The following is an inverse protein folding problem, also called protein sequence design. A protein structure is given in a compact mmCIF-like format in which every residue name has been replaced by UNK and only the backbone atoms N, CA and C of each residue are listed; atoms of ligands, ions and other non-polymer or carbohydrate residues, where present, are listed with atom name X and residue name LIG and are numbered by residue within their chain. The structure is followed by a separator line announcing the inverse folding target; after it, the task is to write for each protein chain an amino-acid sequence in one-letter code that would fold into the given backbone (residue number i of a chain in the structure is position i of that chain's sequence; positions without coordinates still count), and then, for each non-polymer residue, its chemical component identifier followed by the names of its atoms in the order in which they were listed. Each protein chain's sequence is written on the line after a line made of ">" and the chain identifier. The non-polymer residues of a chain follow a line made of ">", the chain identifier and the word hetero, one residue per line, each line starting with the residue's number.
data_IF_542210431601
#
_entry.id   IF_542210431601
#
_cell.length_a   1.000
_cell.length_b   1.000
_cell.length_c   1.000
_cell.angle_alpha   90.00
_cell.angle_beta   90.00
_cell.angle_gamma   90.00
#
_symmetry.space_group_name_H-M   'P 1'
#
loop_
_entity.id
_entity.type
_entity.pdbx_description
1 polymer ?
#
# COMPACT_ATOMS: atom_id res chain seq x y z
N UNK A 1 9.92 -1.80 -7.19
CA UNK A 1 9.55 -1.31 -6.31
C UNK A 1 10.27 -0.39 -5.19
N UNK A 2 11.62 -0.67 -5.26
CA UNK A 2 12.90 0.14 -4.77
C UNK A 2 13.04 1.09 -5.17
N UNK A 3 12.94 1.53 -6.27
CA UNK A 3 13.19 2.91 -6.94
C UNK A 3 12.17 3.91 -6.62
N UNK A 4 12.26 5.30 -5.44
CA UNK A 4 11.41 6.54 -4.96
C UNK A 4 10.66 6.91 -6.22
N UNK A 5 9.11 7.16 -6.08
CA UNK A 5 8.75 8.00 -7.01
C UNK A 5 8.82 9.33 -7.32
N UNK A 6 8.60 9.79 -8.27
CA UNK A 6 8.62 11.20 -8.42
C UNK A 6 7.93 12.01 -8.04
N UNK A 7 6.72 11.73 -7.38
CA UNK A 7 5.53 12.40 -6.27
C UNK A 7 6.19 12.69 -5.11
N UNK A 8 5.71 14.09 -5.20
CA UNK A 8 5.65 14.92 -3.78
C UNK A 8 4.59 14.28 -2.14
N UNK A 9 4.70 14.42 -1.42
CA UNK A 9 3.72 14.21 -0.12
C UNK A 9 1.96 14.95 -0.58
N UNK A 10 2.48 16.31 -1.31
CA UNK A 10 0.82 16.80 -1.55
C UNK A 10 0.79 16.33 -2.97
N UNK A 11 1.31 16.07 -4.09
CA UNK A 11 0.81 14.94 -4.95
C UNK A 11 -0.25 13.92 -4.90
N UNK A 12 0.36 13.07 -3.63
CA UNK A 12 -0.04 11.65 -3.43
C UNK A 12 -1.76 12.12 -2.65
N UNK A 13 -1.31 13.34 -1.77
CA UNK A 13 -2.60 13.88 -1.26
C UNK A 13 -3.77 14.07 -1.97
N UNK A 14 -3.49 14.95 -3.27
CA UNK A 14 -4.46 14.82 -4.70
C UNK A 14 -5.63 14.48 -4.78
N UNK A 15 -4.51 12.92 -5.17
CA UNK A 15 -5.66 11.72 -5.79
C UNK A 15 -6.82 11.38 -5.26
N UNK A 16 -6.91 11.66 -3.74
CA UNK A 16 -8.59 11.27 -3.26
C UNK A 16 -9.29 12.56 -3.41
N UNK A 17 -9.01 13.71 -4.16
CA UNK A 17 -9.91 14.55 -4.56
C UNK A 17 -10.50 14.44 -6.10
N UNK A 18 -9.04 14.00 -6.32
CA UNK A 18 -9.11 13.60 -7.95
C UNK A 18 -10.27 12.57 -8.26
N UNK A 19 -10.03 11.49 -7.59
CA UNK A 19 -10.85 10.49 -8.14
C UNK A 19 -12.28 10.19 -7.42
N UNK A 20 -12.56 11.50 -6.48
CA UNK A 20 -13.64 11.85 -5.19
C UNK A 20 -13.94 10.31 -4.63
N UNK A 21 -12.94 10.38 -3.85
CA UNK A 21 -12.39 9.17 -2.58
C UNK A 21 -12.91 10.24 -1.77
N UNK A 22 -14.29 10.41 -0.42
CA UNK A 22 -14.15 10.45 0.26
C UNK A 22 -14.17 9.89 1.72
N UNK A 23 -14.32 10.00 3.09
CA UNK A 23 -13.83 9.46 4.08
C UNK A 23 -13.07 8.16 4.20
N UNK A 24 -12.05 8.43 3.56
CA UNK A 24 -10.20 7.69 3.71
C UNK A 24 -9.53 8.23 4.74
N UNK A 25 -9.07 6.93 5.91
CA UNK A 25 -8.13 7.47 6.70
C UNK A 25 -7.03 7.54 5.78
N UNK A 26 -6.74 6.97 4.70
CA UNK A 26 -5.56 7.56 4.14
C UNK A 26 -5.45 8.82 3.66
N UNK A 27 -6.38 9.86 3.47
CA UNK A 27 -6.42 11.02 3.19
C UNK A 27 -5.69 12.04 3.90
N UNK A 28 -4.83 13.11 3.38
CA UNK A 28 -3.50 13.55 4.04
C UNK A 28 -2.75 12.97 4.89
N UNK A 29 -2.28 12.02 4.15
CA UNK A 29 -1.07 10.69 4.52
C UNK A 29 0.27 10.75 3.86
N UNK A 30 0.27 11.66 2.50
CA UNK A 30 1.12 11.43 1.61
C UNK A 30 2.61 11.57 2.39
N UNK A 31 2.90 12.92 3.41
CA UNK A 31 3.87 12.85 4.50
C UNK A 31 4.13 11.18 4.38
N UNK A 32 3.37 10.81 5.39
CA UNK A 32 3.90 9.65 5.82
C UNK A 32 4.47 8.39 4.72
N UNK A 33 3.86 8.59 3.73
CA UNK A 33 4.03 7.21 2.51
C UNK A 33 5.18 7.91 2.16
N UNK A 34 5.80 9.41 1.74
CA UNK A 34 7.25 9.68 2.03
C UNK A 34 8.40 9.21 3.06
N UNK A 35 7.97 9.55 4.11
CA UNK A 35 8.79 9.60 5.08
C UNK A 35 9.20 7.72 5.41
N UNK A 36 7.83 7.09 5.21
CA UNK A 36 8.05 5.56 4.67
C UNK A 36 8.87 4.96 3.65
N UNK A 37 8.95 6.04 2.68
CA UNK A 37 9.72 5.89 0.96
C UNK A 37 11.47 5.70 1.94
N UNK A 38 11.27 7.39 1.87
CA UNK A 38 12.77 7.55 2.84
C UNK A 38 13.40 6.60 3.31
N UNK A 39 12.74 6.40 4.42
CA UNK A 39 13.50 5.22 5.32
C UNK A 39 13.64 3.69 4.85
N UNK A 40 12.97 3.36 4.48
CA UNK A 40 12.77 1.85 4.04
C UNK A 40 13.34 1.56 2.76
N UNK A 41 13.61 2.83 1.65
CA UNK A 41 13.82 2.74 0.07
C UNK A 41 12.82 1.74 -0.42
N UNK A 42 11.29 2.01 -0.21
CA UNK A 42 9.78 1.60 -0.44
C UNK A 42 9.33 2.48 -1.70
N UNK A 43 9.29 2.25 -2.99
CA UNK A 43 8.12 3.09 -3.46
C UNK A 43 6.92 3.98 -2.85
N UNK A 44 6.70 5.01 -2.78
CA UNK A 44 5.25 5.49 -1.93
C UNK A 44 4.22 5.47 -2.89
N UNK A 45 4.92 5.48 -3.90
CA UNK A 45 3.14 5.42 -4.82
C UNK A 45 2.42 4.22 -5.02
N UNK A 46 3.42 3.20 -4.61
CA UNK A 46 3.13 1.38 -4.80
C UNK A 46 2.42 1.70 -3.25
N UNK A 47 3.29 2.08 -2.30
CA UNK A 47 2.48 1.59 -0.80
C UNK A 47 1.14 2.22 -0.88
N UNK A 48 1.15 3.41 -1.41
CA UNK A 48 -0.67 3.60 -1.47
C UNK A 48 -1.61 3.40 -2.48
N UNK A 49 -0.78 2.72 -3.54
CA UNK A 49 -1.63 1.63 -4.42
C UNK A 49 -1.92 0.44 -3.73
N UNK A 50 -0.85 0.12 -2.87
CA UNK A 50 -1.50 -1.43 -1.87
C UNK A 50 -2.23 -1.12 -0.88
N UNK A 51 -1.65 -0.23 0.05
CA UNK A 51 -2.79 0.64 1.21
C UNK A 51 -4.22 0.53 0.39
N UNK A 52 -4.51 1.45 -0.56
CA UNK A 52 -5.96 1.69 -1.03
C UNK A 52 -6.70 0.47 -1.77
N UNK A 53 -5.89 -0.75 -1.79
CA UNK A 53 -6.53 -2.16 -2.74
C UNK A 53 -7.14 -2.83 -1.57
N UNK A 54 -6.18 -2.99 -0.66
CA UNK A 54 -6.35 -3.61 0.57
C UNK A 54 -7.03 -3.16 1.49
N UNK A 55 -7.56 -1.85 1.47
CA UNK A 55 -8.53 -1.29 2.76
C UNK A 55 -9.54 -0.39 2.00
N UNK A 56 -9.92 -0.51 0.78
CA UNK A 56 -11.02 -0.12 -0.34
C UNK A 56 -10.69 1.74 -0.32
N UNK A 57 -9.45 2.27 -0.45
CA UNK A 57 -9.04 3.25 -0.22
C UNK A 57 -9.38 4.07 1.39
N UNK A 58 -8.83 2.96 2.10
CA UNK A 58 -9.22 3.73 3.87
C UNK A 58 -10.59 3.55 4.26
N UNK A 59 -11.13 2.59 3.52
CA UNK A 59 -12.62 3.19 3.88
C UNK A 59 -13.35 1.82 5.00
N UNK A 60 -12.39 0.79 4.60
CA UNK A 60 -12.95 -0.32 5.07
C UNK A 60 -12.90 0.00 6.46
N UNK A 61 -13.89 -1.35 7.18
CA UNK A 61 -14.14 -1.55 8.49
C UNK A 61 -12.86 -2.11 9.42
N UNK A 62 -12.56 -2.70 8.73
CA UNK A 62 -10.90 -3.48 9.50
C UNK A 62 -10.62 -2.09 9.54
N UNK A 63 -9.72 -1.87 8.36
CA UNK A 63 -8.85 -1.05 7.93
C UNK A 63 -8.84 0.20 9.07
N UNK A 64 -9.98 0.30 9.49
CA UNK A 64 -10.52 1.60 10.43
C UNK A 64 -10.32 1.20 11.83
N UNK A 65 -10.91 -0.10 11.96
CA UNK A 65 -10.81 -0.75 13.45
C UNK A 65 -9.31 -1.49 13.82
N UNK A 66 -8.45 -1.47 13.25
CA UNK A 66 -7.36 -2.40 12.69
C UNK A 66 -5.90 -1.36 12.64
N UNK A 67 -6.14 -0.67 12.04
CA UNK A 67 -5.22 0.95 11.29
C UNK A 67 -4.07 -0.22 10.77
N UNK A 68 -5.05 -1.40 10.14
CA UNK A 68 -4.27 -1.92 9.07
C UNK A 68 -4.76 -2.13 7.67
N UNK A 69 -4.02 -1.53 6.97
CA UNK A 69 -4.07 -0.99 5.76
C UNK A 69 -3.78 -1.95 4.47
N UNK A 70 -2.99 -2.92 4.72
CA UNK A 70 -1.80 -3.76 3.87
C UNK A 70 -2.54 -5.53 3.97
N UNK A 71 -3.33 -5.32 4.53
CA UNK A 71 -4.04 -6.95 5.19
C UNK A 71 -3.11 -7.46 5.84
N UNK A 72 -1.97 -7.10 6.62
CA UNK A 72 -0.86 -7.58 6.98
C UNK A 72 -1.88 -9.04 8.34
N UNK A 73 -1.29 -10.49 7.88
CA UNK A 73 -2.00 -11.37 8.72
C UNK A 73 -3.12 -11.32 8.55
N UNK A 74 -4.33 -11.37 8.00
CA UNK A 74 -5.54 -11.62 7.61
C UNK A 74 -5.92 -12.38 6.76
N UNK A 75 -5.72 -13.95 7.92
CA UNK A 75 -5.50 -15.23 7.47
C UNK A 75 -7.26 -15.44 6.83
N UNK A 76 -7.96 -16.30 5.59
CA UNK A 76 -8.84 -16.38 5.35
C UNK A 76 -10.20 -16.88 6.37
N UNK A 77 -9.79 -17.44 7.29
CA UNK A 77 -10.73 -18.33 8.30
C UNK A 77 -11.18 -16.89 9.12
N UNK A 78 -10.31 -16.14 9.84
CA UNK A 78 -10.43 -15.26 10.46
C UNK A 78 -9.80 -14.28 10.52
N UNK A 79 -10.09 -13.33 9.51
CA UNK A 79 -9.40 -12.39 8.92
C UNK A 79 -9.15 -10.87 10.00
N UNK A 80 -10.47 -10.68 10.68
CA UNK A 80 -10.63 -9.49 12.11
C UNK A 80 -9.80 -9.84 13.36
N UNK A 81 -9.51 -11.24 13.49
CA UNK A 81 -8.68 -11.74 14.79
C UNK A 81 -7.50 -11.47 14.66
N UNK A 82 -6.64 -12.09 13.43
CA UNK A 82 -5.26 -12.33 13.27
C UNK A 82 -4.36 -11.06 12.50
N UNK A 83 -5.18 -9.88 11.87
CA UNK A 83 -4.81 -9.07 11.33
C UNK A 83 -3.90 -8.14 12.38
N UNK A 84 -2.60 -8.04 12.09
CA UNK A 84 -1.73 -7.03 13.04
C UNK A 84 -2.88 -5.38 13.48
N UNK A 85 -2.69 -5.38 14.53
CA UNK A 85 -3.58 -3.47 15.30
C UNK A 85 -2.07 -2.80 15.21
N UNK A 86 -2.58 -1.70 15.15
CA UNK A 86 -1.32 -0.53 15.26
C UNK A 86 -2.73 0.45 15.84
N UNK A 87 -1.47 1.05 16.47
CA UNK A 87 -2.09 2.56 17.66
C UNK A 87 -2.95 3.35 16.85
N UNK A 88 -2.40 3.81 15.58
CA UNK A 88 -3.00 4.81 14.61
C UNK A 88 -2.20 4.48 13.86
N UNK A 89 -3.32 5.35 12.18
CA UNK A 89 -2.47 5.34 10.79
C UNK A 89 -1.13 5.26 10.08
N UNK A 90 -0.65 6.27 11.08
CA UNK A 90 0.95 6.47 10.57
C UNK A 90 1.53 4.99 10.80
N UNK A 91 1.72 4.86 12.26
CA UNK A 91 2.75 3.52 12.64
C UNK A 91 1.99 2.46 11.91
N UNK A 92 0.63 2.30 10.97
CA UNK A 92 -0.01 0.80 10.48
C UNK A 92 0.80 1.53 8.76
N UNK A 93 1.09 2.51 8.34
CA UNK A 93 2.02 2.75 7.31
C UNK A 93 3.47 2.12 7.49
N UNK A 94 4.09 2.90 8.19
CA UNK A 94 5.15 3.20 8.73
C UNK A 94 6.04 1.18 9.09
N UNK A 95 4.75 0.76 10.14
CA UNK A 95 4.99 -0.56 10.13
C UNK A 95 4.84 -1.80 9.04
N UNK A 96 3.38 -1.35 8.27
CA UNK A 96 3.42 -1.89 7.37
C UNK A 96 4.39 -2.43 6.35
N UNK A 97 5.46 -1.09 5.84
CA UNK A 97 6.59 -0.90 5.04
C UNK A 97 7.93 -1.40 5.58
N UNK A 98 8.05 -1.35 7.07
CA UNK A 98 9.02 -2.24 7.95
C UNK A 98 8.76 -4.06 7.43
N UNK A 99 7.68 -4.11 7.32
CA UNK A 99 7.13 -5.58 7.54
C UNK A 99 7.29 -5.86 5.80
N UNK A 100 7.01 -4.90 4.84
CA UNK A 100 7.21 -5.47 3.38
C UNK A 100 8.90 -5.84 3.11
N UNK A 101 9.85 -4.29 3.53
CA UNK A 101 11.06 -4.63 3.34
C UNK A 101 11.63 -5.88 4.03
N UNK A 102 11.48 -6.29 5.20
CA UNK A 102 12.01 -7.33 5.64
C UNK A 102 11.23 -8.64 5.41
N UNK A 103 10.29 -8.74 4.70
CA UNK A 103 10.07 -10.61 4.29
C UNK A 103 9.98 -10.86 3.23
N UNK A 104 10.00 -9.21 2.15
CA UNK A 104 10.18 -9.42 0.73
C UNK A 104 11.01 -8.82 0.06
N UNK A 105 11.16 -7.33 0.32
CA UNK A 105 12.58 -6.43 -0.71
C UNK A 105 13.62 -7.24 -0.32
N UNK A 106 14.44 -7.59 0.99
CA UNK A 106 15.48 -8.40 1.58
C UNK A 106 15.63 -9.66 1.33
N UNK A 107 14.25 -10.15 0.79
CA UNK A 107 14.66 -11.63 0.40
C UNK A 107 14.11 -11.74 -1.25
N UNK A 108 14.99 -10.67 -1.88
CA UNK A 108 14.97 -10.37 -3.44
C UNK A 108 13.65 -10.45 -4.13
N UNK A 109 12.46 -10.21 -3.41
CA UNK A 109 10.88 -10.05 -3.97
C UNK A 109 10.98 -8.64 -4.38
N UNK A 110 11.29 -8.02 -5.42
CA UNK A 110 11.72 -6.74 -5.24
C UNK A 110 10.78 -5.76 -6.92
N UNK A 111 9.64 -6.79 -7.03
CA UNK A 111 8.84 -6.25 -8.07
C UNK A 111 6.93 -7.23 -7.57
N UNK A 112 6.74 -6.86 -8.21
CA UNK A 112 4.94 -6.84 -7.90
C UNK A 112 4.69 -8.94 -8.21
N UNK A 113 5.04 -8.74 -9.77
CA UNK A 113 4.75 -10.07 -10.20
C UNK A 113 3.65 -10.41 -10.29
N UNK A 114 4.08 -11.91 -10.49
CA UNK A 114 2.69 -12.78 -10.42
C UNK A 114 2.94 -13.95 -9.91
N UNK A 115 2.71 -15.34 -9.93
CA UNK A 115 2.71 -16.67 -9.43
C UNK A 115 4.28 -17.19 -10.22
N UNK A 116 4.75 -16.91 -10.69
CA UNK A 116 6.18 -17.42 -11.33
C UNK A 116 7.10 -16.85 -10.37
N UNK A 117 7.12 -15.57 -10.31
CA UNK A 117 8.17 -14.53 -9.76
C UNK A 117 7.72 -13.06 -9.50
N UNK A 118 8.35 -12.67 -8.32
CA UNK A 118 8.09 -11.48 -7.53
C UNK A 118 7.60 -11.68 -6.27
N UNK A 119 6.60 -10.47 -5.89
CA UNK A 119 5.97 -10.84 -4.38
C UNK A 119 4.95 -11.42 -4.38
N UNK A 120 4.00 -11.65 -5.76
CA UNK A 120 2.53 -12.16 -6.02
C UNK A 120 2.81 -13.76 -5.72
N UNK A 121 4.02 -14.04 -5.57
CA UNK A 121 4.42 -15.25 -5.13
C UNK A 121 3.75 -16.31 -4.10
N UNK A 122 4.04 -15.30 -2.91
CA UNK A 122 3.90 -15.67 -1.38
C UNK A 122 3.04 -14.62 -0.85
N UNK A 123 2.35 -13.48 -1.40
CA UNK A 123 1.91 -12.37 -0.66
C UNK A 123 0.47 -12.55 -0.33
N UNK A 124 -0.19 -13.01 -1.53
CA UNK A 124 -1.56 -13.08 -2.16
C UNK A 124 -2.36 -14.51 -2.17
N UNK A 125 -3.14 -14.99 -2.07
CA UNK A 125 -3.52 -16.34 -2.67
C UNK A 125 -4.14 -16.01 -3.81
N UNK A 126 -4.43 -14.90 -4.39
CA UNK A 126 -4.91 -14.46 -5.57
C UNK A 126 -3.68 -14.10 -6.62
N UNK A 127 -3.83 -14.98 -7.80
CA UNK A 127 -2.70 -14.63 -9.00
C UNK A 127 -2.51 -13.95 -9.44
N UNK A 128 -3.81 -13.25 -9.60
CA UNK A 128 -3.99 -11.35 -10.10
C UNK A 128 -3.80 -10.65 -9.34
N UNK A 129 -3.00 -10.20 -8.08
CA UNK A 129 -3.05 -9.59 -6.83
C UNK A 129 -2.06 -8.30 -7.21
N UNK A 130 -0.88 -8.95 -7.97
CA UNK A 130 0.12 -7.88 -8.72
C UNK A 130 -0.31 -6.53 -10.23
N UNK A 131 -1.37 -8.01 -10.61
CA UNK A 131 -1.75 -6.60 -11.74
C UNK A 131 -2.73 -5.97 -11.01
N UNK A 132 -3.60 -6.39 -10.21
CA UNK A 132 -4.62 -5.53 -9.56
C UNK A 132 -3.94 -4.55 -8.94
N UNK A 133 -2.46 -4.37 -7.92
CA UNK A 133 -2.01 -3.17 -7.60
C UNK A 133 -1.37 -2.15 -8.65
N UNK A 134 -0.49 -2.89 -9.68
CA UNK A 134 -0.45 -2.37 -10.95
C UNK A 134 -1.08 -1.26 -11.29
N UNK A 135 -2.76 -1.70 -11.85
CA UNK A 135 -3.95 -1.22 -12.10
C UNK A 135 -4.01 0.05 -11.24
N UNK A 136 -3.90 0.08 -10.26
CA UNK A 136 -3.85 1.28 -9.17
C UNK A 136 -2.99 2.29 -8.98
N UNK A 137 -2.10 1.68 -9.05
CA UNK A 137 -0.62 2.82 -9.75
C UNK A 137 -0.90 3.35 -11.12
N UNK A 138 -0.97 2.71 -11.61
CA UNK A 138 -1.60 3.11 -13.08
C UNK A 138 -2.64 4.61 -13.16
N UNK A 139 -3.75 3.73 -12.19
CA UNK A 139 -4.80 5.14 -12.40
C UNK A 139 -4.44 6.30 -11.48
N UNK A 140 -3.23 6.16 -10.19
CA UNK A 140 -2.81 7.28 -9.36
C UNK A 140 -2.48 7.73 -10.21
N UNK A 141 -1.22 7.34 -11.15
CA UNK A 141 -0.21 8.36 -11.83
C UNK A 141 -1.06 8.96 -13.16
N UNK A 142 -1.86 8.40 -13.45
CA UNK A 142 -2.85 9.19 -14.24
C UNK A 142 -2.97 10.34 -14.05
N UNK A 143 -3.63 10.30 -13.28
CA UNK A 143 -4.35 11.43 -12.62
C UNK A 143 -3.71 12.34 -11.88
N UNK A 144 -2.21 12.19 -11.50
CA UNK A 144 -1.06 12.76 -11.10
C UNK A 144 -0.16 13.54 -12.37
N UNK A 145 -0.39 13.33 -13.44
CA UNK A 145 0.33 13.56 -14.72
C UNK A 145 1.30 12.53 -14.86
N UNK A 146 1.12 11.95 -14.99
CA UNK A 146 2.02 10.71 -15.26
C UNK A 146 3.94 11.06 -15.41
N UNK A 147 3.98 10.79 -14.28
CA UNK A 147 5.46 11.43 -13.70
C UNK A 147 5.91 9.95 -13.73
N UNK A 148 5.77 8.78 -13.37
CA UNK A 148 6.44 7.61 -13.44
C UNK A 148 5.58 6.59 -14.49
#
# INVERSE_FOLDING_TARGET
>A
MTEATNYSAEDLDKVFSLLNIDNSLLENKGATFKEAEEHYHINALYLLAHSALESDWGRSKIAKDKNNFFGITAYDTTPYLSAKTFDDVDKGILGATKWIKENYIDRGRTFLGNKASGMNVEYASDPYWGEKIASVMMKINEKLGGKD
#
